data_IF_456851725141
#
_entry.id   IF_456851725141
#
_cell.length_a   1.000
_cell.length_b   1.000
_cell.length_c   1.000
_cell.angle_alpha   90.00
_cell.angle_beta   90.00
_cell.angle_gamma   90.00
#
_symmetry.space_group_name_H-M   'P 1'
#
loop_
_entity.id
_entity.type
_entity.pdbx_description
1 polymer ?
#
# COMPACT_ATOMS: atom_id res chain seq x y z
N UNK A 1 -6.80 2.98 -6.08
CA UNK A 1 -8.22 2.37 -5.58
C UNK A 1 -8.85 3.82 -5.82
N UNK A 2 -10.10 2.79 -5.67
CA UNK A 2 -11.56 4.05 -5.28
C UNK A 2 -11.61 5.21 -4.34
N UNK A 3 -11.22 4.76 -3.33
CA UNK A 3 -11.55 5.62 -1.61
C UNK A 3 -10.06 6.42 -1.52
N UNK A 4 -9.36 6.81 -2.58
CA UNK A 4 -8.14 7.40 -2.54
C UNK A 4 -8.59 9.42 -2.67
N UNK A 5 -8.24 9.89 -1.58
CA UNK A 5 -8.38 11.72 -1.91
C UNK A 5 -7.03 11.87 -2.61
N UNK A 6 -6.70 12.72 -3.88
CA UNK A 6 -5.84 13.32 -4.44
C UNK A 6 -5.78 14.76 -3.66
N UNK A 7 -4.66 15.24 -3.07
CA UNK A 7 -4.36 16.62 -2.32
C UNK A 7 -3.30 17.27 -3.31
N UNK A 8 -2.31 16.50 -3.07
CA UNK A 8 -1.36 17.37 -4.14
C UNK A 8 -0.89 16.49 -5.33
N UNK A 9 0.45 16.89 -6.11
CA UNK A 9 0.73 16.15 -7.29
C UNK A 9 1.69 15.26 -6.74
N UNK A 10 2.02 13.87 -6.60
CA UNK A 10 2.81 12.93 -6.47
C UNK A 10 3.86 12.80 -6.91
N UNK A 11 3.95 12.91 -8.14
CA UNK A 11 5.06 12.72 -9.14
C UNK A 11 6.30 13.42 -8.88
N UNK A 12 6.84 14.02 -8.40
CA UNK A 12 7.59 14.66 -7.57
C UNK A 12 8.63 13.95 -6.67
N UNK A 13 7.64 12.72 -5.97
CA UNK A 13 8.04 11.98 -5.29
C UNK A 13 8.35 10.81 -5.55
N UNK A 14 8.42 10.73 -6.74
CA UNK A 14 8.57 9.18 -7.15
C UNK A 14 10.00 9.06 -7.37
N UNK A 15 10.70 7.90 -7.27
CA UNK A 15 12.54 7.43 -7.85
C UNK A 15 12.53 6.88 -8.98
N UNK A 16 13.28 7.74 -10.04
CA UNK A 16 12.89 8.14 -11.27
C UNK A 16 14.00 6.84 -11.96
N UNK A 17 14.36 6.20 -10.52
CA UNK A 17 15.19 4.92 -11.04
C UNK A 17 14.54 3.39 -10.51
N UNK A 18 13.61 3.56 -9.88
CA UNK A 18 12.85 2.50 -9.77
C UNK A 18 11.82 1.70 -10.60
N UNK A 19 11.48 0.43 -10.32
CA UNK A 19 10.86 0.13 -11.43
C UNK A 19 9.00 0.01 -10.93
N UNK A 20 9.43 -0.34 -9.57
CA UNK A 20 7.50 -0.84 -9.35
C UNK A 20 7.62 0.33 -7.58
N UNK A 21 7.11 1.04 -7.52
CA UNK A 21 6.96 1.62 -5.81
C UNK A 21 5.12 1.59 -5.92
N UNK A 22 5.07 1.13 -4.78
CA UNK A 22 3.72 0.88 -4.11
C UNK A 22 3.53 1.94 -2.47
N UNK A 23 2.40 2.27 -2.44
CA UNK A 23 2.29 2.77 -1.03
C UNK A 23 2.08 1.58 0.10
N UNK A 24 2.38 1.90 1.24
CA UNK A 24 2.73 1.16 2.63
C UNK A 24 1.44 1.62 3.58
N UNK A 25 0.95 0.50 4.38
CA UNK A 25 0.17 0.75 5.36
C UNK A 25 0.98 1.19 6.88
N UNK A 26 2.37 1.28 6.47
CA UNK A 26 3.35 1.15 7.53
C UNK A 26 4.36 1.25 6.97
N UNK A 27 5.08 2.61 7.01
CA UNK A 27 6.48 3.19 6.88
C UNK A 27 8.00 2.92 7.30
N UNK A 28 8.53 2.09 7.38
CA UNK A 28 9.93 2.29 8.09
C UNK A 28 10.68 3.17 8.25
N UNK A 29 10.55 4.02 7.35
CA UNK A 29 11.61 5.35 7.13
C UNK A 29 12.70 5.12 6.01
N UNK A 30 12.32 3.56 5.65
CA UNK A 30 13.31 3.34 4.77
C UNK A 30 12.45 2.20 3.48
N UNK A 31 12.69 3.56 2.20
CA UNK A 31 12.04 2.98 0.67
C UNK A 31 12.60 1.71 0.09
N UNK A 32 13.68 1.38 0.70
CA UNK A 32 14.25 -0.02 0.05
C UNK A 32 14.00 -1.17 1.05
N UNK A 33 13.72 -0.96 2.19
CA UNK A 33 13.68 -2.23 2.98
C UNK A 33 12.13 -3.03 2.82
N UNK A 34 12.64 -4.15 2.05
CA UNK A 34 11.13 -5.27 1.89
C UNK A 34 10.62 -5.55 2.78
N UNK A 35 11.01 -5.22 3.98
CA UNK A 35 9.84 -5.40 5.48
C UNK A 35 8.92 -4.35 5.44
N UNK A 36 8.68 -3.09 4.51
CA UNK A 36 7.84 -2.52 4.34
C UNK A 36 6.56 -3.26 4.34
N UNK A 37 5.20 -2.82 4.80
CA UNK A 37 3.97 -3.49 4.27
C UNK A 37 3.48 -2.62 3.40
N UNK A 38 3.49 -3.03 2.18
CA UNK A 38 2.97 -2.50 0.94
C UNK A 38 1.44 -2.57 0.60
N UNK A 39 1.05 -1.77 0.40
CA UNK A 39 -0.79 -1.54 0.48
C UNK A 39 -1.05 -1.16 -1.08
N UNK A 40 -2.25 -2.36 -2.12
CA UNK A 40 -2.26 -2.28 -2.96
C UNK A 40 -2.87 -1.30 -3.65
N UNK A 41 -3.43 -0.19 -2.47
CA UNK A 41 -4.28 0.84 -3.23
C UNK A 41 -3.76 1.98 -4.32
N UNK A 42 -2.33 2.23 -4.46
CA UNK A 42 -1.59 3.30 -4.76
C UNK A 42 -0.49 2.04 -5.65
N UNK A 43 0.26 2.93 -6.93
CA UNK A 43 1.48 2.39 -7.31
C UNK A 43 1.68 3.25 -8.75
N UNK A 44 2.88 3.30 -8.91
CA UNK A 44 3.65 4.32 -9.60
C UNK A 44 4.48 2.88 -9.90
N UNK A 45 4.28 2.85 -11.58
CA UNK A 45 5.21 1.65 -12.47
C UNK A 45 5.72 2.10 -13.82
N UNK A 46 7.14 1.43 -13.82
CA UNK A 46 7.64 1.75 -15.36
C UNK A 46 7.50 0.02 -16.33
N UNK A 47 7.12 0.41 -17.43
CA UNK A 47 6.21 -0.73 -18.32
C UNK A 47 8.41 -0.70 -18.54
N UNK A 48 8.59 -1.69 -18.37
CA UNK A 48 9.57 -2.68 -18.32
C UNK A 48 9.90 -4.00 -18.51
N UNK A 49 10.81 -5.14 -19.02
CA UNK A 49 10.59 -6.44 -19.05
C UNK A 49 10.77 -6.53 -17.84
N UNK A 50 11.34 -6.06 -16.66
CA UNK A 50 11.32 -6.69 -15.08
C UNK A 50 9.95 -6.30 -14.86
N UNK A 51 9.12 -4.85 -14.83
CA UNK A 51 7.91 -5.03 -14.07
C UNK A 51 6.89 -6.19 -15.22
N UNK A 52 7.51 -6.29 -15.91
CA UNK A 52 6.32 -7.25 -16.79
C UNK A 52 6.37 -8.95 -16.44
N UNK A 53 7.86 -9.15 -16.01
CA UNK A 53 7.83 -10.23 -15.42
C UNK A 53 7.63 -9.98 -13.86
N UNK A 54 7.77 -9.00 -13.03
CA UNK A 54 7.22 -9.06 -11.91
C UNK A 54 5.65 -9.34 -11.97
N UNK A 55 4.98 -8.88 -12.42
CA UNK A 55 3.77 -8.86 -12.64
C UNK A 55 2.68 -10.26 -12.75
N UNK A 56 3.90 -11.03 -14.04
CA UNK A 56 3.45 -12.16 -14.22
C UNK A 56 3.09 -13.49 -13.02
N UNK A 57 4.79 -12.89 -12.42
CA UNK A 57 5.06 -13.85 -11.14
C UNK A 57 4.08 -13.65 -10.29
N UNK A 58 3.93 -12.26 -9.88
CA UNK A 58 2.93 -12.06 -8.76
C UNK A 58 1.43 -12.49 -8.67
N UNK A 59 0.83 -12.21 -10.27
CA UNK A 59 -0.75 -12.62 -10.95
C UNK A 59 -0.62 -14.04 -10.58
N UNK A 60 0.22 -14.92 -11.37
CA UNK A 60 0.54 -16.55 -10.46
C UNK A 60 0.77 -16.74 -9.51
N UNK A 61 1.33 -15.92 -8.44
CA UNK A 61 1.55 -16.53 -7.62
C UNK A 61 0.34 -16.64 -6.32
N UNK A 62 -0.69 -16.08 -6.92
CA UNK A 62 -2.26 -16.40 -6.49
C UNK A 62 -2.70 -18.31 -6.22
N UNK A 63 -1.80 -18.93 -6.89
CA UNK A 63 -2.13 -20.31 -6.72
C UNK A 63 -1.40 -20.66 -5.29
N UNK A 64 0.10 -20.26 -5.23
CA UNK A 64 0.48 -20.92 -4.63
C UNK A 64 -0.32 -20.34 -3.01
N UNK A 65 -1.05 -19.23 -3.04
CA UNK A 65 -1.68 -18.59 -1.84
C UNK A 65 -2.88 -18.76 -1.82
N UNK A 66 -3.39 -19.59 -2.00
CA UNK A 66 -5.17 -19.42 -2.25
C UNK A 66 -6.09 -18.75 -0.95
N UNK A 67 -6.42 -18.15 -1.14
CA UNK A 67 -7.45 -17.25 0.05
C UNK A 67 -6.51 -15.52 0.38
N UNK A 68 -5.48 -15.30 -0.08
CA UNK A 68 -4.63 -14.43 0.30
C UNK A 68 -5.17 -13.26 -1.21
N UNK A 69 -5.11 -11.92 -0.07
CA UNK A 69 -5.46 -11.06 -1.48
C UNK A 69 -4.55 -10.34 -1.97
N UNK A 70 -4.27 -9.72 -3.13
CA UNK A 70 -3.24 -9.43 -4.12
C UNK A 70 -1.73 -8.81 -3.13
N UNK A 71 -2.45 -7.94 -1.91
CA UNK A 71 -1.19 -7.29 -1.16
C UNK A 71 -0.58 -8.68 -0.17
N UNK A 72 -1.63 -9.40 0.32
CA UNK A 72 -0.92 -10.29 1.16
C UNK A 72 -0.11 -11.19 0.48
N UNK A 73 -0.40 -11.50 -0.98
CA UNK A 73 0.24 -12.54 -1.70
C UNK A 73 1.86 -11.43 -2.25
N UNK A 74 1.87 -10.32 -2.16
CA UNK A 74 2.94 -9.47 -2.31
C UNK A 74 3.62 -9.59 -1.37
N UNK A 75 3.16 -9.69 0.12
CA UNK A 75 4.00 -10.07 1.49
C UNK A 75 4.92 -11.08 1.19
N UNK A 76 3.96 -11.80 1.17
CA UNK A 76 4.83 -13.29 0.97
C UNK A 76 6.18 -13.82 0.02
N UNK A 77 5.89 -12.92 -1.50
CA UNK A 77 6.56 -13.38 -2.78
C UNK A 77 7.48 -12.23 -2.83
N UNK A 78 7.57 -10.90 -2.16
CA UNK A 78 8.63 -10.39 -1.86
C UNK A 78 10.17 -10.40 -2.03
N UNK A 79 9.74 -11.48 -0.90
CA UNK A 79 11.29 -11.90 -0.65
C UNK A 79 11.75 -13.42 -1.48
N UNK A 80 11.05 -13.82 -2.32
CA UNK A 80 11.23 -14.79 -3.44
C UNK A 80 12.54 -14.49 -4.22
N UNK A 81 13.34 -15.69 -4.04
CA UNK A 81 14.55 -15.54 -5.01
C UNK A 81 14.11 -14.97 -6.18
N UNK A 82 13.31 -15.39 -6.96
CA UNK A 82 12.82 -15.10 -7.89
C UNK A 82 12.94 -13.05 -8.68
N UNK A 83 12.34 -12.74 -7.36
CA UNK A 83 12.48 -11.02 -7.05
C UNK A 83 14.02 -10.33 -7.65
N UNK A 84 15.01 -11.36 -7.02
CA UNK A 84 16.28 -10.94 -6.91
C UNK A 84 17.05 -11.48 -8.24
N UNK A 85 16.29 -12.77 -8.85
CA UNK A 85 17.06 -12.97 -10.33
C UNK A 85 16.09 -12.42 -11.37
N UNK A 86 15.48 -11.26 -11.13
CA UNK A 86 14.44 -10.59 -12.23
C UNK A 86 15.35 -9.15 -12.27
N UNK A 87 15.67 -8.57 -10.61
CA UNK A 87 16.51 -6.92 -10.53
C UNK A 87 15.31 -6.66 -10.44
N UNK A 88 14.13 -6.53 -10.12
CA UNK A 88 12.83 -6.00 -10.26
C UNK A 88 13.60 -4.68 -9.54
N UNK A 89 13.44 -3.68 -9.41
CA UNK A 89 13.71 -2.34 -8.49
C UNK A 89 11.99 -2.21 -7.32
N UNK A 90 11.71 -2.32 -6.63
CA UNK A 90 10.72 -2.09 -6.20
C UNK A 90 11.16 -1.35 -4.58
N UNK A 91 10.67 0.26 -4.68
CA UNK A 91 10.38 0.77 -3.85
C UNK A 91 9.41 1.15 -2.98
N UNK A 92 8.96 1.21 -1.69
CA UNK A 92 7.81 1.57 -0.43
C UNK A 92 7.91 3.30 -0.35
N UNK A 93 6.87 4.17 -1.07
CA UNK A 93 6.18 5.42 -1.01
C UNK A 93 6.05 5.39 0.38
N UNK A 94 6.48 6.75 1.03
CA UNK A 94 6.59 7.16 2.39
C UNK A 94 5.25 7.77 2.87
N UNK A 95 4.57 6.86 3.22
CA UNK A 95 3.52 7.76 4.36
C UNK A 95 3.66 9.35 4.49
N UNK A 96 4.31 9.68 4.39
CA UNK A 96 4.37 11.39 4.82
C UNK A 96 3.74 11.50 3.46
N UNK A 97 3.81 11.27 2.32
CA UNK A 97 3.45 12.31 1.01
C UNK A 97 1.97 11.10 0.49
N UNK A 98 2.52 9.70 1.16
CA UNK A 98 1.42 9.02 0.07
C UNK A 98 0.49 8.35 0.93
N UNK A 99 -0.27 8.89 2.19
CA UNK A 99 -0.78 8.54 3.29
C UNK A 99 -1.79 8.00 3.35
N UNK A 100 -1.99 7.13 4.60
CA UNK A 100 -3.60 6.91 4.64
C UNK A 100 -4.13 6.43 5.84
N UNK A 101 -5.20 5.96 5.64
CA UNK A 101 -5.34 6.10 8.00
C UNK A 101 -4.98 5.00 8.83
N UNK A 102 -3.94 3.80 7.95
CA UNK A 102 -3.03 2.78 8.71
C UNK A 102 -2.05 3.84 9.37
N UNK A 103 -1.79 4.97 8.46
CA UNK A 103 -0.30 6.15 8.91
C UNK A 103 -0.40 7.23 8.38
N UNK A 104 -1.53 7.88 9.06
CA UNK A 104 -1.44 9.56 8.75
C UNK A 104 -0.64 10.33 8.39
N UNK A 105 0.08 11.35 7.56
CA UNK A 105 1.22 12.19 7.51
C UNK A 105 0.67 13.55 8.25
N UNK A 106 1.52 14.07 9.09
CA UNK A 106 1.59 14.98 9.92
C UNK A 106 1.84 16.27 9.33
N UNK A 107 2.18 15.71 7.53
CA UNK A 107 2.18 17.26 6.94
C UNK A 107 2.00 17.58 6.33
N UNK A 108 0.63 18.57 6.26
CA UNK A 108 -0.23 19.26 4.99
C UNK A 108 0.47 19.63 3.71
N UNK A 109 1.60 20.24 4.31
CA UNK A 109 2.39 20.88 3.22
C UNK A 109 3.16 20.00 2.04
N UNK A 110 3.17 18.54 2.54
CA UNK A 110 4.01 17.70 1.63
C UNK A 110 3.30 16.45 1.33
N UNK A 111 2.10 16.32 2.16
CA UNK A 111 0.51 15.15 1.75
C UNK A 111 0.39 15.34 0.15
N UNK A 112 0.19 14.18 -0.63
CA UNK A 112 0.01 14.21 -1.98
C UNK A 112 -1.22 13.24 -1.93
N UNK A 113 -1.97 12.09 -1.34
CA UNK A 113 -3.28 11.58 -1.29
C UNK A 113 -3.25 11.22 0.00
N UNK A 114 -4.33 11.00 0.49
CA UNK A 114 -5.12 10.06 1.75
C UNK A 114 -6.09 9.13 1.20
N UNK A 115 -5.56 7.49 1.56
CA UNK A 115 -5.98 6.62 1.37
C UNK A 115 -6.92 6.08 2.71
N UNK A 116 -8.20 5.59 2.29
CA UNK A 116 -8.86 5.12 3.57
C UNK A 116 -9.22 3.36 3.34
N UNK A 117 -7.14 3.56 3.68
CA UNK A 117 -6.46 1.83 4.54
C UNK A 117 -7.08 1.67 5.68
N UNK A 118 -7.15 0.46 6.35
CA UNK A 118 -7.39 0.39 7.71
C UNK A 118 -8.70 0.74 7.95
N UNK A 119 -9.48 0.82 7.23
CA UNK A 119 -10.86 1.38 7.59
C UNK A 119 -12.22 0.36 6.06
N UNK A 120 -12.99 -0.51 7.44
CA UNK A 120 -13.71 -1.50 6.97
C UNK A 120 -15.47 -0.72 6.45
N UNK A 121 -15.97 -1.55 5.46
CA UNK A 121 -17.73 -0.62 5.66
C UNK A 121 -17.18 0.36 4.75
N UNK A 122 -18.55 0.77 3.49
CA UNK A 122 -18.67 1.17 3.03
C UNK A 122 -18.54 2.84 3.37
N UNK A 123 -19.90 2.96 4.87
CA UNK A 123 -20.35 4.41 4.96
C UNK A 123 -19.10 4.88 6.08
N UNK A 124 -18.36 3.88 6.65
CA UNK A 124 -17.24 4.53 7.59
C UNK A 124 -16.09 4.92 6.36
N UNK A 125 -15.93 5.03 5.19
CA UNK A 125 -14.71 5.08 4.21
C UNK A 125 -15.19 6.15 3.96
N UNK A 126 -16.51 6.82 3.64
CA UNK A 126 -17.30 7.70 2.60
C UNK A 126 -16.88 8.87 3.84
N UNK A 127 -17.58 8.64 5.01
CA UNK A 127 -17.66 9.49 6.14
C UNK A 127 -16.28 10.06 6.67
N UNK A 128 -15.38 9.01 6.35
CA UNK A 128 -13.89 9.35 7.10
C UNK A 128 -13.31 10.22 5.70
N UNK A 129 -13.66 9.83 4.45
CA UNK A 129 -12.67 10.54 3.33
C UNK A 129 -13.42 11.96 3.24
N UNK A 130 -14.38 11.98 3.43
CA UNK A 130 -15.58 13.34 3.32
C UNK A 130 -14.99 14.15 4.28
N UNK A 131 -14.08 13.98 5.74
CA UNK A 131 -13.86 14.71 6.81
C UNK A 131 -12.20 14.97 6.22
N UNK A 132 -11.56 14.13 5.97
CA UNK A 132 -10.03 14.37 5.38
C UNK A 132 -10.01 15.31 4.27
N UNK A 133 -11.10 15.51 3.24
CA UNK A 133 -11.63 16.46 2.23
C UNK A 133 -11.38 17.96 2.84
N UNK A 134 -12.77 17.81 3.99
CA UNK A 134 -12.92 18.92 4.78
C UNK A 134 -11.31 20.15 5.44
N UNK A 135 -10.86 18.78 6.17
CA UNK A 135 -9.20 19.33 6.55
C UNK A 135 -9.00 19.92 5.91
N UNK A 136 -8.43 18.82 4.67
CA UNK A 136 -7.76 19.73 3.35
C UNK A 136 -8.26 21.42 2.79
N UNK A 137 -9.21 21.15 2.50
CA UNK A 137 -10.27 22.56 2.01
C UNK A 137 -9.58 23.38 3.13
N UNK A 138 -9.95 23.25 4.31
CA UNK A 138 -9.72 24.57 5.37
C UNK A 138 -8.31 24.42 5.70
N UNK A 139 -6.94 23.77 5.59
CA UNK A 139 -6.13 23.85 5.71
C UNK A 139 -5.70 25.19 3.99
N UNK A 140 -6.02 24.59 2.44
CA UNK A 140 -5.96 25.42 1.77
C UNK A 140 -5.92 27.19 1.37
N UNK A 141 -7.23 27.22 2.60
CA UNK A 141 -7.76 28.55 2.88
C UNK A 141 -7.19 29.54 3.45
N UNK A 142 -5.75 28.88 4.22
CA UNK A 142 -4.69 29.40 5.29
C UNK A 142 -3.84 30.05 4.42
N UNK A 143 -3.79 31.24 5.43
CA UNK A 143 -2.68 31.95 4.90
C UNK A 143 -1.45 31.70 5.04
N UNK A 144 0.11 31.70 4.45
CA UNK A 144 1.02 31.05 4.97
C UNK A 144 1.42 30.99 5.83
N UNK A 145 1.32 31.73 6.63
CA UNK A 145 2.25 32.18 8.28
C UNK A 145 1.62 31.32 9.09
N UNK A 146 0.26 30.97 8.78
CA UNK A 146 -0.71 30.21 9.46
C UNK A 146 -0.46 28.43 9.00
N UNK A 147 0.14 28.48 7.47
CA UNK A 147 0.21 26.73 6.87
C UNK A 147 1.22 26.17 7.93
N UNK A 148 2.28 26.78 8.30
CA UNK A 148 3.70 26.55 9.22
C UNK A 148 3.57 25.96 10.49
N UNK A 149 2.16 26.17 11.21
CA UNK A 149 1.68 25.41 12.37
C UNK A 149 1.47 24.63 12.15
N UNK A 150 1.65 23.59 13.47
CA UNK A 150 1.52 22.18 13.36
C UNK A 150 -0.26 22.33 12.97
N UNK A 151 -0.77 20.76 12.63
CA UNK A 151 -2.21 20.53 12.17
C UNK A 151 -2.22 19.33 12.40
N UNK A 152 -3.83 18.99 12.85
CA UNK A 152 -4.20 17.25 12.74
C UNK A 152 -5.04 17.01 11.83
N UNK A 153 -5.02 16.19 11.32
CA UNK A 153 -6.26 15.43 11.01
C UNK A 153 -7.57 15.21 11.48
N UNK A 154 -8.89 15.37 11.77
CA UNK A 154 -10.15 14.70 12.32
C UNK A 154 -9.88 13.03 12.01
N UNK A 155 -9.05 12.79 10.92
CA UNK A 155 -9.34 11.15 10.45
C UNK A 155 -8.02 10.36 10.91
N UNK A 156 -8.24 8.86 11.30
CA UNK A 156 -9.55 8.29 11.10
C UNK A 156 -10.38 8.52 12.15
N UNK A 157 -11.37 8.82 11.89
CA UNK A 157 -12.70 8.94 13.50
C UNK A 157 -13.74 7.64 12.77
N UNK A 158 -14.59 7.74 12.11
CA UNK A 158 -15.20 6.56 12.05
C UNK A 158 -15.10 5.20 11.72
N UNK A 159 -13.60 5.07 11.07
CA UNK A 159 -12.91 3.80 10.73
C UNK A 159 -12.36 3.54 11.63
N UNK A 160 -12.37 4.10 13.23
CA UNK A 160 -11.65 3.36 14.27
C UNK A 160 -12.81 3.07 15.01
N UNK A 161 -14.02 2.99 15.06
CA UNK A 161 -15.54 2.98 16.01
C UNK A 161 -15.73 1.28 15.26
N UNK A 162 -15.75 0.97 13.96
CA UNK A 162 -15.65 0.17 13.29
C UNK A 162 -14.65 -0.91 13.50
N UNK A 163 -14.63 -1.70 14.46
CA UNK A 163 -13.64 -2.84 14.45
C UNK A 163 -13.65 -4.00 12.72
N UNK A 164 -12.53 -4.36 12.62
CA UNK A 164 -12.72 -5.33 11.53
C UNK A 164 -13.61 -6.97 12.14
N UNK A 165 -14.85 -6.94 11.60
CA UNK A 165 -15.29 -8.30 11.22
C UNK A 165 -15.30 -8.67 10.32
N UNK A 166 -14.38 -10.21 10.22
CA UNK A 166 -13.82 -11.26 9.47
C UNK A 166 -15.39 -11.36 8.66
N UNK A 167 -15.44 -11.70 7.86
CA UNK A 167 -16.87 -12.62 6.98
C UNK A 167 -16.64 -14.12 7.86
N UNK A 168 -17.78 -14.36 8.28
CA UNK A 168 -17.69 -15.87 9.02
C UNK A 168 -17.35 -16.51 8.35
N UNK A 169 -15.92 -17.25 8.32
CA UNK A 169 -15.39 -18.32 8.06
C UNK A 169 -16.35 -19.68 7.86
N UNK A 170 -16.30 -19.79 6.60
CA UNK A 170 -17.54 -21.37 6.03
C UNK A 170 -16.53 -22.17 6.77
N UNK A 171 -17.47 -23.22 7.26
CA UNK A 171 -16.80 -24.25 8.21
C UNK A 171 -16.20 -25.88 7.34
N UNK A 172 -16.25 -24.59 6.38
CA UNK A 172 -15.72 -25.95 5.41
C UNK A 172 -14.37 -25.53 4.80
N UNK A 173 -13.39 -24.61 4.92
CA UNK A 173 -11.76 -24.16 4.52
C UNK A 173 -11.12 -25.07 5.48
N UNK A 174 -10.60 -25.92 5.06
CA UNK A 174 -9.71 -26.58 5.18
C UNK A 174 -7.89 -25.79 5.24
N UNK A 175 -7.43 -25.68 5.81
CA UNK A 175 -6.03 -24.59 6.27
C UNK A 175 -5.10 -24.85 4.44
N UNK A 176 -4.82 -23.62 4.48
CA UNK A 176 -4.08 -24.02 3.14
C UNK A 176 -2.60 -25.00 2.94
N UNK A 177 -2.51 -26.06 2.38
CA UNK A 177 -1.51 -26.60 2.53
C UNK A 177 -0.02 -26.01 2.12
N UNK A 178 0.58 -26.16 3.45
CA UNK A 178 2.15 -25.67 3.33
C UNK A 178 2.66 -25.69 2.36
N UNK A 179 3.11 -25.11 0.95
CA UNK A 179 3.98 -25.36 -0.10
C UNK A 179 5.35 -25.68 0.00
N UNK A 180 5.40 -27.07 -0.15
CA UNK A 180 6.69 -27.92 -0.43
C UNK A 180 7.46 -27.36 -1.12
N UNK A 181 8.44 -26.79 -0.43
CA UNK A 181 9.65 -26.20 -1.55
C UNK A 181 10.25 -27.53 -1.72
N UNK A 182 9.91 -27.88 -3.50
CA UNK A 182 10.67 -29.02 -4.41
C UNK A 182 11.91 -27.85 -4.81
N UNK A 183 12.86 -28.30 -3.83
CA UNK A 183 14.36 -27.69 -4.89
C UNK A 183 14.19 -29.13 -5.69
N UNK A 184 14.26 -28.28 -7.31
CA UNK A 184 14.67 -28.89 -8.25
C UNK A 184 16.24 -28.36 -8.97
N UNK A 185 16.97 -29.68 -7.93
CA UNK A 185 18.40 -30.27 -8.69
C UNK A 185 18.36 -30.28 -10.35
N UNK A 186 19.62 -29.36 -10.72
CA UNK A 186 19.42 -29.57 -12.20
C UNK A 186 20.47 -30.53 -12.22
N UNK A 187 19.90 -31.78 -13.41
CA UNK A 187 20.69 -32.54 -13.56
C UNK A 187 21.52 -31.79 -14.60
N UNK A 188 22.83 -31.90 -13.81
CA UNK A 188 24.20 -31.86 -15.07
C UNK A 188 24.31 -33.18 -15.67
N UNK A 189 23.94 -33.49 -17.13
CA UNK A 189 25.24 -34.25 -18.09
C UNK A 189 24.94 -33.71 -19.16
#
# INVERSE_FOLDING_TARGET
DADIVWLQNPFQRFDPDADFQIACDRFSGNSFNLRNEPNGGFNYVKSNNRTIEFYKFWYNSRKMFPGLHDQDVLNEIKFDPYIQKIQVKIRFLDTKYIAGFCQVSQDFNAVCTMHANCCFGLEAKITDLRLALEDWRNFMELPPDQKSLPRSWTVPKKCRETPFHPPDESPNSLPPAAPKISAQEGNNQ
#
